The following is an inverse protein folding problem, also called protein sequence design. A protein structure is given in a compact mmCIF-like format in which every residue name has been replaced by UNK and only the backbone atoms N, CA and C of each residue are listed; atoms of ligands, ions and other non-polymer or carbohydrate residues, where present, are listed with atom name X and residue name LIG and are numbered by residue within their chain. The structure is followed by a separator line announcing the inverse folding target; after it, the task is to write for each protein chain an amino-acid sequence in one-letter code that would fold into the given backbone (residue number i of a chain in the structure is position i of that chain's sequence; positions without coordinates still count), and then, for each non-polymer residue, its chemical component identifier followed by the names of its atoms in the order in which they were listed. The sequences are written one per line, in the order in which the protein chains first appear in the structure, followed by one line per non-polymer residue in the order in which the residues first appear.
data_IF_012254291716
#
_entry.id   IF_012254291716
#
_cell.length_a   1.000
_cell.length_b   1.000
_cell.length_c   1.000
_cell.angle_alpha   90.00
_cell.angle_beta   90.00
_cell.angle_gamma   90.00
#
_symmetry.space_group_name_H-M   'P 1'
#
loop_
_entity.id
_entity.type
_entity.pdbx_description
1 polymer ?
#
# COMPACT_ATOMS: atom_id res chain seq x y z
N UNK A 1 7.54 -2.05 10.58
CA UNK A 1 8.16 -2.44 9.08
C UNK A 1 8.70 -3.69 8.83
N UNK A 2 8.10 -4.58 7.86
CA UNK A 2 8.79 -6.37 7.85
C UNK A 2 9.77 -5.86 6.37
N UNK A 3 10.84 -6.13 7.08
CA UNK A 3 11.95 -6.21 6.07
C UNK A 3 11.89 -7.18 4.91
N UNK A 4 12.19 -7.67 3.55
CA UNK A 4 12.76 -8.54 3.09
C UNK A 4 12.71 -9.74 3.49
N UNK A 5 12.26 -10.90 3.51
CA UNK A 5 12.44 -11.90 3.87
C UNK A 5 12.30 -12.09 5.20
N UNK A 6 11.16 -11.86 5.92
CA UNK A 6 10.69 -11.75 7.18
C UNK A 6 9.55 -12.69 6.44
N UNK A 7 8.86 -13.63 7.72
CA UNK A 7 7.43 -14.38 7.51
C UNK A 7 6.20 -13.53 6.96
N UNK A 8 6.29 -12.36 7.55
CA UNK A 8 5.10 -11.57 6.86
C UNK A 8 5.20 -10.99 5.76
N UNK A 9 6.51 -10.67 5.22
CA UNK A 9 6.97 -10.13 3.72
C UNK A 9 6.49 -11.23 3.00
N UNK A 10 7.14 -12.54 3.02
CA UNK A 10 7.20 -13.44 2.50
C UNK A 10 5.79 -13.95 2.31
N UNK A 11 4.99 -13.72 3.07
CA UNK A 11 3.18 -14.02 2.85
C UNK A 11 2.60 -13.36 1.95
N UNK A 12 2.78 -12.30 2.39
CA UNK A 12 2.48 -11.27 1.82
C UNK A 12 2.76 -11.14 -0.02
N UNK A 13 4.40 -11.68 -0.07
CA UNK A 13 5.00 -11.68 -1.62
C UNK A 13 3.50 -12.69 -2.32
N UNK A 14 3.80 -14.43 -1.45
CA UNK A 14 3.00 -15.30 -1.96
C UNK A 14 1.59 -15.04 -2.17
N UNK A 15 0.93 -14.25 -1.64
CA UNK A 15 -0.47 -13.34 -2.06
C UNK A 15 -0.51 -12.57 -2.67
N UNK A 16 0.47 -12.22 -2.90
CA UNK A 16 0.19 -10.88 -4.36
C UNK A 16 0.19 -11.31 -5.72
N UNK A 17 -0.13 -10.43 -6.65
CA UNK A 17 -0.79 -11.24 -8.07
C UNK A 17 1.08 -11.10 -8.72
N UNK A 18 0.58 -11.93 -9.39
CA UNK A 18 2.11 -11.96 -10.63
C UNK A 18 2.66 -10.57 -11.18
N UNK A 19 1.43 -10.08 -11.69
CA UNK A 19 1.68 -8.79 -12.45
C UNK A 19 2.13 -7.73 -11.33
N UNK A 20 1.72 -7.81 -9.75
CA UNK A 20 2.14 -6.63 -9.18
C UNK A 20 3.61 -6.86 -8.59
N UNK A 21 4.32 -8.49 -8.53
CA UNK A 21 5.07 -9.23 -8.25
C UNK A 21 6.16 -8.16 -9.47
N UNK A 22 5.51 -8.24 -11.03
CA UNK A 22 6.73 -7.68 -11.37
C UNK A 22 7.57 -6.20 -11.55
N UNK A 23 6.68 -5.49 -10.63
CA UNK A 23 7.34 -4.24 -10.39
C UNK A 23 8.52 -3.80 -9.83
N UNK A 24 8.67 -5.41 -8.97
CA UNK A 24 9.83 -5.63 -8.30
C UNK A 24 11.03 -6.37 -8.95
N UNK A 25 10.25 -7.13 -10.12
CA UNK A 25 11.40 -7.43 -11.07
C UNK A 25 12.29 -6.79 -12.30
N UNK A 26 12.11 -5.42 -11.99
CA UNK A 26 13.10 -4.57 -12.93
C UNK A 26 14.61 -4.68 -12.42
N UNK A 27 15.10 -4.75 -13.66
CA UNK A 27 16.65 -4.98 -14.37
C UNK A 27 17.46 -3.99 -14.43
N UNK A 28 16.61 -2.93 -14.12
CA UNK A 28 17.67 -1.12 -14.13
C UNK A 28 17.21 -0.97 -12.91
N UNK A 29 18.08 0.00 -11.65
CA UNK A 29 17.66 0.96 -10.80
C UNK A 29 16.93 1.91 -11.23
N UNK A 30 15.50 2.43 -10.60
CA UNK A 30 14.70 3.28 -10.91
C UNK A 30 15.92 4.59 -11.15
N UNK A 31 15.26 5.84 -12.48
CA UNK A 31 16.31 6.77 -12.67
C UNK A 31 17.36 6.49 -13.36
N UNK A 32 18.08 5.09 -13.50
CA UNK A 32 19.26 4.97 -14.26
C UNK A 32 18.77 5.03 -15.85
N UNK A 33 20.02 5.61 -16.41
CA UNK A 33 19.99 5.96 -17.68
C UNK A 33 19.71 4.52 -18.77
N UNK A 34 18.93 4.99 -19.48
CA UNK A 34 18.67 3.63 -20.71
C UNK A 34 19.26 4.17 -21.85
N UNK A 35 19.79 3.18 -22.70
CA UNK A 35 20.05 3.33 -24.32
C UNK A 35 18.79 3.19 -24.94
N UNK A 36 18.18 2.20 -24.47
CA UNK A 36 16.76 1.82 -25.21
C UNK A 36 15.45 1.49 -24.02
N UNK A 37 14.15 2.29 -24.51
CA UNK A 37 12.96 1.89 -23.03
C UNK A 37 12.93 0.66 -22.38
N UNK A 38 12.71 -0.41 -23.63
CA UNK A 38 12.99 -2.20 -23.06
C UNK A 38 13.81 -2.14 -22.26
N UNK A 39 15.06 -1.59 -21.95
CA UNK A 39 15.76 -2.26 -20.98
C UNK A 39 15.56 -1.84 -19.47
N UNK A 40 14.22 -1.04 -19.66
CA UNK A 40 13.93 -0.52 -18.18
C UNK A 40 12.85 -1.59 -18.36
N UNK A 41 12.20 -3.18 -18.56
CA UNK A 41 10.92 -3.70 -18.63
C UNK A 41 11.31 -4.02 -18.03
N UNK A 42 10.55 -4.84 -16.81
CA UNK A 42 10.25 -6.29 -15.97
C UNK A 42 10.45 -6.94 -16.94
N UNK A 43 11.50 -8.10 -16.27
CA UNK A 43 11.86 -9.58 -16.86
C UNK A 43 11.91 -10.32 -15.68
N UNK A 44 11.05 -11.92 -15.93
CA UNK A 44 11.29 -13.40 -15.07
C UNK A 44 10.95 -13.28 -13.98
N UNK A 45 11.76 -13.93 -12.75
CA UNK A 45 11.53 -13.94 -11.89
C UNK A 45 11.90 -13.52 -10.38
N UNK A 46 11.83 -12.64 -9.45
CA UNK A 46 12.54 -12.12 -8.65
C UNK A 46 12.13 -10.79 -7.78
N UNK A 47 12.61 -10.32 -7.19
CA UNK A 47 12.40 -8.90 -6.55
C UNK A 47 11.82 -9.33 -5.03
N UNK A 48 11.51 -10.47 -4.83
CA UNK A 48 11.06 -10.87 -3.32
C UNK A 48 12.41 -10.24 -2.35
N UNK A 49 13.60 -9.69 -2.69
CA UNK A 49 14.62 -9.51 -1.66
C UNK A 49 13.75 -8.12 -1.96
N UNK A 50 13.23 -7.12 -2.43
CA UNK A 50 13.17 -6.09 -2.43
C UNK A 50 11.87 -5.61 -1.98
N UNK A 51 11.23 -6.52 -1.50
CA UNK A 51 9.85 -6.79 -0.89
C UNK A 51 9.93 -6.09 0.28
N UNK A 52 9.46 -5.30 1.13
CA UNK A 52 8.55 -4.78 2.51
C UNK A 52 7.08 -4.66 2.80
N UNK A 53 7.15 -4.74 3.94
CA UNK A 53 5.33 -4.86 4.07
C UNK A 53 6.00 -3.43 5.78
N UNK A 54 4.87 -3.04 5.49
CA UNK A 54 4.26 -1.39 6.86
C UNK A 54 3.19 -1.77 7.24
N UNK A 55 3.11 -1.94 8.37
CA UNK A 55 2.01 -2.29 9.02
C UNK A 55 1.60 -0.77 9.78
N UNK A 56 0.46 -0.69 9.34
CA UNK A 56 -0.36 0.77 10.22
C UNK A 56 -1.44 0.20 10.54
N UNK A 57 -1.46 0.60 11.88
CA UNK A 57 -3.29 0.72 12.41
C UNK A 57 -3.61 1.67 12.85
N UNK A 58 -4.47 2.04 12.47
CA UNK A 58 -6.00 3.09 12.21
C UNK A 58 -6.53 3.39 13.53
N UNK A 59 -6.36 4.14 14.17
CA UNK A 59 -6.92 4.55 15.52
C UNK A 59 -7.86 5.76 15.31
N UNK A 60 -8.26 6.45 14.34
CA UNK A 60 -9.04 7.54 14.16
C UNK A 60 -9.06 8.07 12.52
N UNK A 61 -10.38 7.79 12.17
CA UNK A 61 -10.87 7.98 10.94
C UNK A 61 -11.35 9.02 10.73
N UNK A 62 -11.46 9.74 9.99
CA UNK A 62 -12.94 11.19 9.15
C UNK A 62 -12.94 10.50 8.23
N UNK A 63 -14.27 10.88 7.89
CA UNK A 63 -15.32 10.57 6.85
C UNK A 63 -15.68 11.83 6.20
N UNK A 64 -15.22 12.47 4.79
CA UNK A 64 -15.78 13.59 4.78
C UNK A 64 -16.07 13.45 2.86
N UNK A 65 -17.93 13.78 3.15
CA UNK A 65 -18.29 13.53 1.86
C UNK A 65 -19.11 14.87 1.37
N UNK A 66 -18.67 15.29 0.01
CA UNK A 66 -19.19 16.32 -0.59
C UNK A 66 -20.26 16.33 -1.69
N UNK A 67 -21.31 17.06 -1.24
CA UNK A 67 -22.07 16.92 -2.26
C UNK A 67 -22.91 18.63 -2.16
N UNK A 68 -23.97 18.54 -3.55
CA UNK A 68 -24.00 20.12 -3.26
C UNK A 68 -25.45 20.54 -3.07
N UNK A 69 -26.09 19.20 -2.16
CA UNK A 69 -27.06 19.39 -1.23
C UNK A 69 -26.51 19.48 0.21
N UNK A 70 -25.47 19.75 0.34
CA UNK A 70 -24.99 20.06 1.79
C UNK A 70 -23.68 18.67 2.13
N UNK A 71 -22.55 18.52 2.63
CA UNK A 71 -21.86 17.60 2.97
C UNK A 71 -22.22 17.30 4.30
N UNK A 72 -21.09 15.76 4.28
CA UNK A 72 -21.37 15.05 5.88
C UNK A 72 -20.17 14.86 6.44
N UNK A 73 -20.08 14.94 7.35
CA UNK A 73 -18.83 13.94 7.83
C UNK A 73 -18.88 13.33 9.24
N UNK A 74 -18.36 12.55 9.23
CA UNK A 74 -17.93 11.46 10.39
C UNK A 74 -16.87 11.27 11.06
N UNK A 75 -16.74 11.29 12.28
CA UNK A 75 -15.58 10.69 12.86
C UNK A 75 -15.61 9.41 13.92
N UNK A 76 -14.37 8.37 13.14
CA UNK A 76 -14.26 7.20 13.95
C UNK A 76 -13.29 6.79 14.58
N UNK A 77 -13.41 6.48 16.12
CA UNK A 77 -12.36 6.30 17.20
C UNK A 77 -12.31 4.86 17.21
N UNK A 78 -11.06 4.53 17.27
CA UNK A 78 -10.47 3.07 17.90
C UNK A 78 -10.31 3.45 19.07
N UNK A 79 -11.20 2.79 20.06
CA UNK A 79 -11.50 3.15 21.68
C UNK A 79 -11.76 1.19 22.46
N UNK A 80 -10.84 0.98 23.56
CA UNK A 80 -11.32 -0.26 24.40
C UNK A 80 -11.66 -1.20 23.42
N UNK A 81 -10.78 -1.19 22.27
CA UNK A 81 -11.44 -2.88 21.56
C UNK A 81 -12.68 -2.25 20.55
N UNK A 82 -13.36 -1.50 20.32
CA UNK A 82 -14.12 -1.25 19.68
C UNK A 82 -14.09 0.49 18.90
N UNK A 83 -15.04 0.30 17.70
CA UNK A 83 -15.17 1.62 16.70
C UNK A 83 -16.14 2.42 17.47
N UNK A 84 -15.81 3.84 17.82
CA UNK A 84 -17.26 4.15 17.82
C UNK A 84 -17.49 5.54 16.87
N UNK A 85 -18.54 5.72 16.39
CA UNK A 85 -18.62 6.59 15.22
C UNK A 85 -19.53 7.73 15.62
N UNK A 86 -19.27 9.05 15.11
CA UNK A 86 -19.87 10.16 15.55
C UNK A 86 -20.23 11.25 14.15
N UNK A 87 -21.29 11.58 14.16
CA UNK A 87 -21.72 12.98 12.88
C UNK A 87 -21.31 13.63 13.45
N UNK A 88 -20.46 14.50 12.87
CA UNK A 88 -19.95 16.04 13.24
C UNK A 88 -20.27 17.21 12.02
N UNK A 89 -20.25 18.68 12.61
CA UNK A 89 -20.62 19.43 11.13
C UNK A 89 -19.39 19.47 10.25
N UNK A 90 -19.62 19.24 9.31
CA UNK A 90 -18.31 19.38 7.94
C UNK A 90 -17.40 20.57 8.28
#
# INVERSE_FOLDING_TARGET
IHAPGTALALECWEQSQEKSRLCYAQLAAPRSDLTRPEQGDARGSGGVEYFSVVVIEVQKLEWLYLHHEGHRRAVFDWRDGAWSKQWVAP
#
